data_IF_628365683336
#
_entry.id   IF_628365683336
#
_cell.length_a   1.000
_cell.length_b   1.000
_cell.length_c   1.000
_cell.angle_alpha   90.00
_cell.angle_beta   90.00
_cell.angle_gamma   90.00
#
_symmetry.space_group_name_H-M   'P 1'
#
loop_
_entity.id
_entity.type
_entity.pdbx_description
1 polymer ?
#
# COMPACT_ATOMS: atom_id res chain seq x y z
N UNK A 1 9.26 -2.57 -8.13
CA UNK A 1 9.11 -3.90 -9.13
C UNK A 1 9.44 -4.86 -9.33
N UNK A 2 10.97 -4.84 -9.37
CA UNK A 2 11.91 -5.52 -10.15
C UNK A 2 11.89 -6.93 -8.59
N UNK A 3 12.31 -6.38 -7.32
CA UNK A 3 11.89 -8.05 -6.10
C UNK A 3 11.09 -8.84 -6.14
N UNK A 4 9.05 -7.54 -6.61
CA UNK A 4 8.04 -8.03 -6.64
C UNK A 4 8.36 -9.33 -8.02
N UNK A 5 8.24 -9.04 -9.29
CA UNK A 5 8.70 -9.94 -10.33
C UNK A 5 9.13 -10.60 -10.26
N UNK A 6 10.54 -10.61 -9.32
CA UNK A 6 11.57 -11.98 -9.17
C UNK A 6 11.11 -12.74 -7.89
N UNK A 7 10.20 -12.44 -7.20
CA UNK A 7 9.51 -13.05 -5.79
C UNK A 7 8.84 -14.11 -6.78
N UNK A 8 7.65 -13.21 -7.87
CA UNK A 8 6.55 -14.04 -8.63
C UNK A 8 7.49 -14.99 -9.01
N UNK A 9 8.16 -15.06 -9.57
CA UNK A 9 9.13 -16.10 -10.54
C UNK A 9 9.72 -17.02 -9.83
N UNK A 10 9.93 -16.75 -8.48
CA UNK A 10 10.34 -17.92 -7.52
C UNK A 10 9.39 -18.30 -7.08
N UNK A 11 7.98 -18.10 -6.70
CA UNK A 11 6.71 -18.57 -6.09
C UNK A 11 6.18 -19.09 -7.36
N UNK A 12 6.53 -19.16 -8.59
CA UNK A 12 5.87 -19.81 -9.19
C UNK A 12 7.05 -21.36 -9.85
N UNK A 13 8.41 -21.52 -9.51
CA UNK A 13 8.80 -22.24 -9.58
C UNK A 13 8.28 -23.65 -9.27
N UNK A 14 8.03 -25.10 -10.02
CA UNK A 14 7.31 -25.86 -10.24
C UNK A 14 8.15 -26.48 -9.06
N UNK A 15 6.98 -27.58 -8.53
CA UNK A 15 7.98 -28.32 -7.29
C UNK A 15 8.96 -27.44 -5.66
N UNK A 16 9.30 -26.41 -6.11
CA UNK A 16 10.22 -25.74 -5.21
C UNK A 16 9.22 -25.33 -3.96
N UNK A 17 8.06 -24.98 -3.52
CA UNK A 17 7.30 -25.09 -2.57
C UNK A 17 8.09 -23.62 -2.08
N UNK A 18 8.50 -22.42 -2.48
CA UNK A 18 9.23 -21.27 -2.35
C UNK A 18 8.31 -20.70 -1.11
N UNK A 19 6.76 -20.47 -1.96
CA UNK A 19 5.91 -19.45 -1.68
C UNK A 19 4.86 -19.93 -0.12
N UNK A 20 5.36 -21.69 0.01
CA UNK A 20 3.64 -22.60 0.50
C UNK A 20 4.35 -22.28 1.74
N UNK A 21 3.63 -23.06 2.88
CA UNK A 21 3.67 -22.68 4.43
C UNK A 21 4.22 -24.04 4.40
N UNK A 22 4.54 -24.48 5.81
CA UNK A 22 4.51 -25.96 6.24
C UNK A 22 3.69 -26.87 5.68
N UNK A 23 2.52 -26.09 5.74
CA UNK A 23 1.25 -27.47 5.81
C UNK A 23 0.62 -27.65 4.05
N UNK A 24 0.76 -26.66 3.63
CA UNK A 24 0.79 -26.76 2.26
C UNK A 24 1.87 -27.37 1.52
N UNK A 25 3.02 -27.27 2.02
CA UNK A 25 4.28 -27.91 1.50
C UNK A 25 4.51 -29.45 1.98
N UNK A 26 3.55 -29.88 3.26
CA UNK A 26 3.33 -31.23 3.62
C UNK A 26 1.92 -32.05 2.73
N UNK A 27 1.65 -31.54 1.99
CA UNK A 27 0.28 -31.76 1.50
C UNK A 27 0.44 -32.04 0.21
N UNK A 28 1.80 -30.71 -0.66
CA UNK A 28 1.90 -30.97 -1.56
C UNK A 28 3.03 -31.78 -2.12
N UNK A 29 3.65 -32.43 -1.39
CA UNK A 29 4.86 -33.28 -0.97
C UNK A 29 3.75 -34.75 -0.91
N UNK A 30 3.39 -35.24 0.13
CA UNK A 30 2.60 -36.08 0.46
C UNK A 30 1.34 -36.60 -0.36
N UNK A 31 0.96 -35.88 -1.01
CA UNK A 31 -0.28 -35.87 -2.25
C UNK A 31 0.87 -36.75 -3.50
N UNK A 32 1.96 -35.94 -3.91
CA UNK A 32 2.74 -37.14 -4.88
C UNK A 32 3.90 -37.96 -4.28
N UNK A 33 3.78 -38.42 -3.04
CA UNK A 33 4.73 -39.49 -2.91
C UNK A 33 3.87 -40.47 -2.22
N UNK A 34 2.46 -40.40 -2.14
CA UNK A 34 1.44 -41.23 -1.31
C UNK A 34 1.93 -41.69 0.56
N UNK A 35 2.18 -40.18 0.94
CA UNK A 35 2.62 -40.50 2.26
C UNK A 35 1.24 -40.28 2.78
N UNK A 36 0.40 -41.13 3.14
CA UNK A 36 -0.67 -40.79 3.77
C UNK A 36 -0.64 -40.79 5.57
N UNK A 37 0.29 -40.81 5.79
CA UNK A 37 0.01 -40.66 7.39
C UNK A 37 0.09 -39.08 7.76
N UNK A 38 0.90 -38.06 7.04
CA UNK A 38 0.90 -36.90 6.81
C UNK A 38 -0.37 -36.16 6.83
N UNK A 39 -0.84 -36.55 5.15
CA UNK A 39 -2.38 -36.15 5.02
C UNK A 39 -3.46 -36.84 6.16
N UNK A 40 -3.51 -37.65 6.57
CA UNK A 40 -3.86 -38.24 7.77
C UNK A 40 -4.18 -36.78 9.11
N UNK A 41 -2.97 -36.95 9.30
CA UNK A 41 -2.55 -36.27 10.39
C UNK A 41 -3.22 -34.51 10.21
N UNK A 42 -2.56 -34.13 8.83
CA UNK A 42 -3.59 -32.59 8.62
C UNK A 42 -4.61 -32.97 8.22
N UNK A 43 -5.57 -34.17 7.81
CA UNK A 43 -7.35 -34.07 7.58
C UNK A 43 -8.01 -33.61 8.81
N UNK A 44 -7.33 -33.58 9.93
CA UNK A 44 -8.34 -33.35 11.26
C UNK A 44 -8.49 -31.96 11.34
N UNK A 45 -7.25 -31.21 11.64
CA UNK A 45 -7.21 -29.62 11.65
C UNK A 45 -7.49 -28.96 10.24
N UNK A 46 -8.15 -29.49 9.34
CA UNK A 46 -8.12 -28.96 7.89
C UNK A 46 -9.65 -29.05 7.21
N UNK A 47 -10.17 -30.02 8.66
CA UNK A 47 -11.76 -30.34 8.32
C UNK A 47 -11.93 -31.33 7.14
N UNK A 48 -10.66 -32.09 6.65
CA UNK A 48 -10.96 -33.70 5.40
C UNK A 48 -11.24 -34.41 5.93
N UNK A 49 -12.12 -34.87 5.17
CA UNK A 49 -12.63 -36.89 5.78
C UNK A 49 -11.19 -37.42 5.06
N UNK A 50 -10.23 -37.76 5.52
CA UNK A 50 -9.48 -38.55 5.07
C UNK A 50 -8.74 -39.68 6.47
N UNK A 51 -8.59 -40.82 6.30
CA UNK A 51 -7.38 -41.55 7.02
C UNK A 51 -6.36 -42.13 6.48
N UNK A 52 -5.05 -42.36 7.20
CA UNK A 52 -3.96 -43.49 7.07
C UNK A 52 -4.34 -44.51 6.18
N UNK A 53 -3.70 -44.87 4.67
CA UNK A 53 -3.93 -45.47 4.02
C UNK A 53 -5.63 -46.17 3.02
N UNK A 54 -6.08 -45.14 3.17
CA UNK A 54 -6.58 -44.88 2.18
C UNK A 54 -5.88 -44.22 0.71
N UNK A 55 -6.92 -44.60 -0.41
CA UNK A 55 -6.48 -44.36 -1.74
C UNK A 55 -6.25 -42.78 -2.11
N UNK A 56 -5.54 -41.73 -2.94
CA UNK A 56 -4.97 -40.39 -3.10
C UNK A 56 -6.06 -40.21 -4.23
N UNK A 57 -7.36 -39.92 -4.23
CA UNK A 57 -7.84 -39.54 -5.32
C UNK A 57 -7.81 -38.21 -5.75
N UNK A 58 -8.40 -37.64 -6.84
CA UNK A 58 -8.44 -36.50 -7.31
C UNK A 58 -9.09 -35.65 -6.93
N UNK A 59 -10.59 -36.20 -6.26
CA UNK A 59 -11.27 -35.50 -5.39
C UNK A 59 -10.78 -34.79 -3.92
N UNK A 60 -9.89 -36.27 -3.55
CA UNK A 60 -9.07 -35.75 -2.27
C UNK A 60 -8.04 -35.15 -2.12
N UNK A 61 -7.54 -34.96 -4.05
CA UNK A 61 -6.58 -33.37 -3.49
C UNK A 61 -7.11 -32.17 -3.68
N UNK A 62 -8.46 -31.89 -4.56
CA UNK A 62 -8.95 -30.95 -4.34
C UNK A 62 -9.79 -30.68 -2.97
N UNK A 63 -10.45 -31.41 -2.32
CA UNK A 63 -10.83 -31.17 -1.24
C UNK A 63 -9.72 -30.59 -0.36
N UNK A 64 -8.38 -31.35 0.20
CA UNK A 64 -7.50 -30.12 0.88
C UNK A 64 -7.11 -28.48 0.32
N UNK A 65 -7.10 -28.57 -1.53
CA UNK A 65 -6.73 -27.48 -1.96
C UNK A 65 -7.94 -26.30 -1.13
N UNK A 66 -9.56 -27.22 -0.97
CA UNK A 66 -10.18 -25.89 -0.99
C UNK A 66 -10.35 -25.40 0.66
N UNK A 67 -10.03 -26.68 1.75
CA UNK A 67 -9.49 -27.24 2.93
C UNK A 67 -8.68 -26.05 3.42
N UNK A 68 -7.64 -25.86 2.60
CA UNK A 68 -5.83 -24.99 3.09
C UNK A 68 -6.88 -23.58 3.33
N UNK A 69 -7.71 -23.27 1.38
CA UNK A 69 -7.53 -22.21 1.46
C UNK A 69 -9.01 -20.93 2.07
N UNK A 70 -10.08 -22.26 2.82
CA UNK A 70 -10.88 -21.98 3.51
C UNK A 70 -10.81 -21.88 5.49
N UNK A 71 -9.56 -22.51 5.13
CA UNK A 71 -9.00 -22.83 6.78
C UNK A 71 -9.09 -21.51 7.92
N UNK A 72 -9.44 -21.86 8.96
CA UNK A 72 -9.41 -20.12 10.07
C UNK A 72 -7.91 -20.17 10.18
N UNK A 73 -7.47 -18.80 11.14
CA UNK A 73 -5.89 -18.72 11.00
C UNK A 73 -5.57 -19.76 12.44
N UNK A 74 -6.48 -20.31 13.09
CA UNK A 74 -6.11 -21.29 14.31
C UNK A 74 -5.61 -22.57 13.57
N UNK A 75 -6.75 -23.37 12.74
CA UNK A 75 -6.72 -24.43 11.89
C UNK A 75 -5.76 -24.15 11.33
N UNK A 76 -4.79 -23.39 10.30
CA UNK A 76 -3.48 -23.20 9.69
C UNK A 76 -2.76 -23.33 10.70
N UNK A 77 -2.61 -22.72 11.73
CA UNK A 77 -1.80 -22.84 12.92
C UNK A 77 -1.35 -23.71 13.11
N UNK A 78 -2.60 -24.74 13.29
CA UNK A 78 -2.81 -26.27 14.27
C UNK A 78 -1.71 -27.02 12.64
N UNK A 79 -1.85 -26.67 11.53
CA UNK A 79 -1.75 -27.83 10.48
C UNK A 79 -0.43 -27.53 10.40
N UNK A 80 0.42 -26.04 10.30
CA UNK A 80 1.51 -25.98 10.17
C UNK A 80 2.70 -26.33 11.33
N UNK A 81 1.87 -26.85 12.74
CA UNK A 81 2.79 -27.16 13.70
C UNK A 81 3.09 -28.83 13.13
N UNK A 82 1.96 -29.51 12.81
CA UNK A 82 1.69 -30.81 12.80
C UNK A 82 2.31 -30.89 11.65
N UNK A 83 2.58 -30.42 10.50
CA UNK A 83 3.51 -30.36 9.28
C UNK A 83 5.10 -30.19 9.57
N UNK A 84 5.56 -29.40 10.75
CA UNK A 84 6.97 -28.96 11.21
C UNK A 84 7.24 -30.27 11.68
N UNK A 85 6.55 -31.22 12.71
CA UNK A 85 6.63 -32.45 13.57
C UNK A 85 7.14 -33.20 12.47
N UNK A 86 5.91 -33.07 11.62
CA UNK A 86 6.66 -34.19 10.23
C UNK A 86 8.32 -34.01 9.29
N UNK A 87 8.97 -32.48 9.71
CA UNK A 87 9.88 -32.49 9.02
C UNK A 87 9.91 -31.45 8.04
N UNK A 88 8.58 -30.96 7.87
CA UNK A 88 8.19 -30.28 6.67
C UNK A 88 8.44 -28.61 7.13
N UNK A 89 9.13 -27.90 6.40
CA UNK A 89 9.52 -26.40 6.68
C UNK A 89 8.51 -25.29 5.69
N UNK A 90 8.66 -24.23 6.30
CA UNK A 90 7.97 -23.42 5.85
C UNK A 90 9.34 -22.55 4.18
N UNK A 91 8.22 -22.23 2.76
CA UNK A 91 9.16 -22.01 1.94
C UNK A 91 9.82 -20.56 2.29
N UNK A 92 10.84 -20.27 1.56
CA UNK A 92 11.66 -19.10 1.77
C UNK A 92 10.69 -17.94 1.70
N UNK A 93 10.18 -17.99 1.05
CA UNK A 93 9.39 -16.44 0.53
C UNK A 93 8.27 -16.57 1.32
N UNK A 94 8.04 -17.37 2.18
CA UNK A 94 6.60 -17.33 3.15
C UNK A 94 7.15 -16.78 4.05
N UNK A 95 8.42 -17.13 4.61
CA UNK A 95 9.50 -17.11 5.77
C UNK A 95 9.57 -15.35 5.68
N UNK A 96 9.86 -14.87 4.44
CA UNK A 96 9.97 -13.21 4.41
C UNK A 96 8.86 -12.91 4.61
N UNK A 97 7.56 -13.22 3.73
CA UNK A 97 6.32 -12.70 4.00
C UNK A 97 5.82 -12.92 5.65
N UNK A 98 5.84 -13.62 6.46
CA UNK A 98 5.62 -13.38 7.51
C UNK A 98 6.42 -13.06 8.59
N UNK A 99 7.38 -12.58 8.56
CA UNK A 99 8.53 -11.78 9.03
C UNK A 99 7.98 -10.53 8.50
N UNK A 100 7.90 -9.99 7.58
CA UNK A 100 7.84 -8.60 7.20
C UNK A 100 6.75 -7.93 6.94
N UNK A 101 5.66 -8.58 6.01
CA UNK A 101 4.17 -8.37 6.15
C UNK A 101 3.14 -8.81 7.20
N UNK A 102 3.76 -10.05 7.59
CA UNK A 102 2.16 -10.41 8.40
C UNK A 102 2.59 -9.91 9.88
N UNK A 103 3.85 -9.83 10.31
CA UNK A 103 4.27 -9.10 11.58
C UNK A 103 3.70 -7.45 11.40
N UNK A 104 3.43 -7.03 10.21
CA UNK A 104 3.19 -5.08 10.03
C UNK A 104 4.56 -4.65 9.93
N UNK A 105 5.45 -5.20 10.38
CA UNK A 105 7.06 -4.38 10.68
C UNK A 105 7.37 -3.43 9.28
N UNK A 106 7.14 -4.18 8.20
CA UNK A 106 8.10 -3.64 6.29
C UNK A 106 7.46 -2.38 6.37
N UNK A 107 5.95 -2.21 6.12
CA UNK A 107 5.49 -1.39 5.90
C UNK A 107 5.26 0.12 6.80
N UNK A 108 5.55 -0.50 8.38
CA UNK A 108 5.95 0.47 9.40
C UNK A 108 7.43 1.25 9.26
N UNK A 109 8.48 -0.11 8.97
CA UNK A 109 9.59 0.68 8.64
C UNK A 109 9.73 1.63 7.40
N UNK A 110 8.99 1.33 6.19
CA UNK A 110 8.90 2.28 4.98
C UNK A 110 8.40 3.42 5.41
N UNK A 111 7.47 3.53 6.29
CA UNK A 111 6.74 4.40 6.87
C UNK A 111 7.57 5.67 7.76
N UNK A 112 8.39 5.15 8.35
CA UNK A 112 9.67 5.52 9.34
C UNK A 112 10.56 6.06 7.92
N UNK A 113 11.30 5.27 7.28
CA UNK A 113 12.22 6.21 6.36
C UNK A 113 11.63 7.20 5.18
N UNK A 114 9.79 7.11 4.63
CA UNK A 114 9.63 8.39 3.87
C UNK A 114 9.38 9.29 4.98
N UNK A 115 9.41 9.26 6.29
CA UNK A 115 9.26 10.22 7.53
C UNK A 115 10.69 11.22 7.13
N UNK A 116 11.72 10.02 7.39
CA UNK A 116 12.87 10.77 7.41
C UNK A 116 13.35 11.43 6.43
N UNK A 117 13.13 11.22 4.64
CA UNK A 117 12.84 11.77 3.71
C UNK A 117 12.11 13.17 3.72
N UNK A 118 11.00 13.16 4.12
CA UNK A 118 10.06 14.14 4.05
C UNK A 118 10.53 15.25 4.61
N UNK A 119 10.28 16.30 4.31
CA UNK A 119 10.22 18.32 4.90
C UNK A 119 8.66 18.28 5.04
N UNK A 120 8.70 18.65 5.68
CA UNK A 120 7.23 19.48 6.10
C UNK A 120 6.96 21.56 5.95
N UNK A 121 8.80 21.56 6.01
CA UNK A 121 8.67 23.10 5.77
C UNK A 121 7.94 23.51 4.24
N UNK A 122 7.45 22.63 3.00
CA UNK A 122 6.57 23.36 2.48
C UNK A 122 5.34 23.55 2.79
N UNK A 123 4.91 22.35 3.31
CA UNK A 123 3.47 22.47 4.31
C UNK A 123 3.19 23.11 5.18
N UNK A 124 3.81 23.51 6.24
CA UNK A 124 3.85 24.55 7.47
C UNK A 124 3.55 25.97 6.27
N UNK A 125 4.40 26.34 5.49
CA UNK A 125 5.01 27.53 5.09
C UNK A 125 3.63 28.26 4.00
N UNK A 126 2.97 27.15 3.73
CA UNK A 126 1.61 27.07 3.18
C UNK A 126 0.70 26.31 3.40
N UNK A 127 -0.19 26.56 4.69
CA UNK A 127 -1.02 25.49 5.49
C UNK A 127 -2.22 24.91 4.45
N UNK A 128 -2.58 26.01 3.48
CA UNK A 128 -4.07 25.79 2.81
C UNK A 128 -3.63 24.43 1.98
N UNK A 129 -2.64 24.51 1.72
CA UNK A 129 -2.06 23.22 0.72
C UNK A 129 -2.44 22.10 1.38
N UNK A 130 -2.83 21.99 2.16
CA UNK A 130 -3.18 20.58 3.36
C UNK A 130 -4.83 20.05 2.25
N UNK A 131 -5.87 20.97 2.26
CA UNK A 131 -6.93 20.88 1.83
C UNK A 131 -6.91 20.08 0.30
N UNK A 132 -5.48 20.46 -0.26
CA UNK A 132 -5.02 19.76 -1.90
C UNK A 132 -4.87 18.01 -1.49
N UNK A 133 -4.08 18.00 -0.27
CA UNK A 133 -4.02 16.29 0.11
C UNK A 133 -4.93 15.78 0.28
N UNK A 134 -5.90 16.57 1.23
CA UNK A 134 -7.58 15.38 1.83
C UNK A 134 -8.43 15.59 0.44
N UNK A 135 -8.47 16.72 -0.46
CA UNK A 135 -9.05 16.10 -1.71
C UNK A 135 -8.70 15.09 -2.55
N UNK A 136 -7.23 15.35 -2.63
CA UNK A 136 -6.53 13.37 -3.21
C UNK A 136 -7.47 12.35 -2.68
N UNK A 137 -7.88 12.34 -1.41
CA UNK A 137 -7.90 11.01 -1.00
C UNK A 137 -9.71 10.69 -1.47
N UNK A 138 -10.50 11.44 -2.28
CA UNK A 138 -11.46 11.55 -2.52
C UNK A 138 -10.85 9.85 -3.72
N UNK A 139 -10.17 9.52 -4.34
CA UNK A 139 -9.54 8.69 -4.78
C UNK A 139 -9.63 7.70 -3.84
N UNK A 140 -9.35 7.51 -2.89
CA UNK A 140 -9.56 6.19 -1.67
C UNK A 140 -11.18 5.99 -1.46
N UNK A 141 -11.75 7.06 -1.03
CA UNK A 141 -13.38 6.68 -1.08
C UNK A 141 -14.02 6.45 -2.37
N UNK A 142 -13.63 6.68 -3.45
CA UNK A 142 -14.04 6.68 -4.84
C UNK A 142 -13.96 5.80 -5.01
N UNK A 143 -12.91 4.99 -4.40
CA UNK A 143 -12.38 3.57 -4.49
C UNK A 143 -13.17 2.33 -4.18
N UNK A 144 -13.38 2.94 -2.56
CA UNK A 144 -14.51 1.90 -1.78
C UNK A 144 -16.04 2.31 -2.52
N UNK A 145 -16.35 3.25 -2.87
CA UNK A 145 -17.37 3.19 -3.35
C UNK A 145 -17.48 2.39 -4.75
N UNK A 146 -16.57 2.44 -5.18
CA UNK A 146 -16.47 1.47 -6.80
C UNK A 146 -16.51 0.38 -6.65
N UNK A 147 -15.74 -0.08 -5.53
CA UNK A 147 -15.47 -1.59 -5.32
C UNK A 147 -16.93 -1.91 -4.49
N UNK A 148 -17.88 -1.28 -3.74
CA UNK A 148 -19.04 -1.70 -3.61
C UNK A 148 -20.03 -1.41 -4.43
N UNK A 149 -20.14 -1.18 -5.67
CA UNK A 149 -21.06 -0.60 -6.73
C UNK A 149 -20.44 -2.34 -7.78
N UNK A 150 -19.82 -2.52 -8.12
CA UNK A 150 -19.20 -3.48 -8.28
C UNK A 150 -20.29 -4.99 -7.68
N UNK A 151 -19.97 -5.02 -6.67
CA UNK A 151 -20.78 -5.70 -5.86
C UNK A 151 -22.13 -5.47 -6.09
N UNK A 152 -22.81 -4.91 -5.76
CA UNK A 152 -23.88 -4.27 -6.02
C UNK A 152 -24.57 -4.64 -7.56
N UNK A 153 -23.91 -4.33 -8.62
CA UNK A 153 -24.19 -4.27 -9.99
C UNK A 153 -23.56 -6.12 -9.87
N UNK A 154 -23.70 -6.94 -9.38
CA UNK A 154 -23.24 -8.65 -9.27
C UNK A 154 -22.18 -8.53 -10.53
N UNK A 155 -21.23 -7.69 -10.45
CA UNK A 155 -19.91 -7.90 -12.03
C UNK A 155 -18.76 -8.57 -11.04
N UNK A 156 -18.50 -8.00 -9.85
CA UNK A 156 -17.52 -9.15 -9.16
C UNK A 156 -18.12 -8.59 -7.58
N UNK A 157 -17.71 -9.69 -6.83
CA UNK A 157 -17.99 -10.24 -5.12
C UNK A 157 -17.30 -9.21 -4.03
N UNK A 158 -17.40 -8.77 -3.77
CA UNK A 158 -16.55 -7.76 -2.91
C UNK A 158 -17.23 -7.44 -1.34
N UNK A 159 -16.59 -8.03 0.12
CA UNK A 159 -17.30 -7.64 1.02
C UNK A 159 -16.53 -6.59 1.28
N UNK A 160 -17.40 -5.81 2.21
CA UNK A 160 -16.52 -4.04 2.88
C UNK A 160 -15.72 -4.11 3.07
N UNK A 161 -14.86 -5.14 3.75
CA UNK A 161 -13.38 -5.28 4.16
C UNK A 161 -12.87 -5.34 3.04
N UNK A 162 -12.86 -6.50 1.92
CA UNK A 162 -12.50 -6.03 0.83
C UNK A 162 -12.58 -4.94 0.08
N UNK A 163 -13.42 -4.41 -0.06
CA UNK A 163 -13.74 -2.77 -0.52
C UNK A 163 -13.15 -1.57 0.02
N UNK A 164 -12.84 -1.74 1.24
CA UNK A 164 -12.06 -0.90 2.00
C UNK A 164 -10.48 -1.26 1.90
N UNK A 165 -9.73 -2.54 1.93
CA UNK A 165 -8.48 -3.03 1.55
C UNK A 165 -8.26 -2.46 0.03
N UNK A 166 -9.07 -2.78 -0.88
CA UNK A 166 -8.95 -2.27 -2.32
C UNK A 166 -8.96 -0.33 -2.41
N UNK A 167 -9.75 -0.26 -1.73
CA UNK A 167 -10.01 1.52 -1.53
C UNK A 167 -8.94 1.99 -1.30
N UNK A 168 -7.65 1.44 -0.15
CA UNK A 168 -6.74 2.55 -0.56
C UNK A 168 -5.42 2.73 -1.45
N UNK A 169 -5.93 1.84 -2.51
CA UNK A 169 -5.11 1.82 -3.73
C UNK A 169 -5.15 3.23 -4.25
N UNK A 170 -6.07 3.82 -4.23
CA UNK A 170 -6.60 5.84 -4.42
C UNK A 170 -5.93 6.57 -3.93
N UNK A 171 -5.06 5.78 -2.46
CA UNK A 171 -4.31 6.87 -2.18
C UNK A 171 -2.24 6.87 -3.15
N UNK A 172 -2.37 5.94 -3.72
CA UNK A 172 -0.94 5.90 -4.74
C UNK A 172 0.16 5.71 -3.15
N UNK A 173 -0.20 4.88 -2.48
CA UNK A 173 0.10 4.34 -0.85
C UNK A 173 0.84 3.26 -0.84
N UNK A 174 1.78 2.72 -1.56
CA UNK A 174 2.00 1.22 -1.27
C UNK A 174 2.13 0.58 0.06
N UNK A 175 3.11 1.09 1.33
CA UNK A 175 2.94 0.82 2.26
C UNK A 175 1.61 0.92 3.02
N UNK A 176 1.10 1.69 2.89
CA UNK A 176 -0.36 2.00 4.08
C UNK A 176 -1.28 1.08 2.59
N UNK A 177 -1.14 0.39 1.66
CA UNK A 177 -2.41 -0.74 0.75
C UNK A 177 -1.45 -1.96 1.41
N UNK A 178 -0.27 -2.21 1.83
CA UNK A 178 -0.02 -3.80 2.12
C UNK A 178 -0.83 -3.50 3.91
N UNK A 179 -0.51 -2.55 4.65
CA UNK A 179 -1.12 -2.63 6.04
C UNK A 179 -2.42 -2.73 6.03
N UNK A 180 -2.89 -1.96 5.30
CA UNK A 180 -5.07 -1.81 5.66
C UNK A 180 -4.80 -3.47 4.59
N UNK A 181 -4.75 -3.99 3.77
CA UNK A 181 -4.85 -4.89 3.10
C UNK A 181 -4.36 -6.78 4.01
N UNK A 182 -3.47 -6.27 4.97
CA UNK A 182 -2.83 -7.13 5.46
C UNK A 182 -3.33 -7.51 7.15
N UNK A 183 -4.60 -6.53 7.31
CA UNK A 183 -5.35 -6.56 8.32
C UNK A 183 -6.58 -7.17 7.84
N UNK A 184 -7.30 -6.29 6.91
CA UNK A 184 -8.66 -6.37 6.31
C UNK A 184 -9.05 -7.25 5.62
N UNK A 185 -7.56 -7.82 4.06
CA UNK A 185 -8.36 -8.51 3.68
C UNK A 185 -6.88 -9.21 2.80
N UNK A 186 -6.54 -10.06 3.87
CA UNK A 186 -5.16 -10.94 3.82
C UNK A 186 -5.04 -11.67 2.52
N UNK A 187 -5.94 -12.25 1.93
CA UNK A 187 -6.08 -13.18 0.88
C UNK A 187 -6.08 -12.23 -0.82
N UNK A 188 -6.79 -10.58 -0.67
CA UNK A 188 -6.20 -9.91 -1.49
C UNK A 188 -4.89 -9.18 -1.37
N UNK A 189 -3.81 -9.50 -0.50
CA UNK A 189 -2.57 -8.86 -0.44
C UNK A 189 -2.08 -8.76 -1.28
N UNK A 190 -1.43 -9.79 -2.25
CA UNK A 190 -0.79 -9.62 -3.42
C UNK A 190 -1.43 -8.61 -4.75
N UNK A 191 -2.53 -8.58 -4.92
CA UNK A 191 -3.08 -7.99 -5.81
C UNK A 191 -3.59 -6.53 -5.41
N UNK A 192 -3.64 -6.47 -4.52
CA UNK A 192 -3.43 -4.94 -4.11
C UNK A 192 -2.68 -4.28 -3.95
N UNK A 193 -1.34 -5.11 -3.14
CA UNK A 193 0.05 -4.57 -3.12
C UNK A 193 0.58 -3.94 -4.81
N UNK A 194 0.57 -5.13 -5.29
CA UNK A 194 0.98 -5.19 -6.93
C UNK A 194 0.44 -3.82 -7.92
N UNK A 195 -1.29 -3.86 -7.57
CA UNK A 195 -1.94 -2.63 -8.04
C UNK A 195 -1.02 -1.18 -7.82
N UNK A 196 -0.85 -0.95 -6.04
CA UNK A 196 -0.76 0.21 -5.79
C UNK A 196 0.80 0.36 -6.10
N UNK A 197 1.64 -0.71 -6.28
CA UNK A 197 3.07 -0.69 -6.19
C UNK A 197 3.42 0.07 -8.01
N UNK A 198 2.44 -1.19 -8.97
CA UNK A 198 2.10 -0.67 -10.28
C UNK A 198 1.68 0.80 -10.58
N UNK A 199 0.92 1.02 -9.92
CA UNK A 199 0.31 2.37 -10.29
C UNK A 199 0.73 3.82 -9.79
N UNK A 200 1.73 3.58 -8.45
CA UNK A 200 2.95 4.33 -8.05
C UNK A 200 3.52 4.88 -9.10
N UNK A 201 3.94 3.36 -9.89
CA UNK A 201 5.19 3.50 -10.86
C UNK A 201 5.06 4.55 -12.07
N UNK A 202 3.74 4.01 -12.31
CA UNK A 202 3.17 4.56 -13.44
C UNK A 202 2.88 6.09 -13.16
N UNK A 203 2.65 6.87 -12.39
CA UNK A 203 2.96 8.01 -11.61
C UNK A 203 2.92 8.52 -13.10
N UNK A 204 4.40 8.77 -13.15
CA UNK A 204 4.71 10.14 -14.56
C UNK A 204 3.73 9.51 -15.57
N UNK A 205 3.07 8.69 -15.77
CA UNK A 205 2.76 8.13 -17.70
C UNK A 205 1.36 8.78 -16.97
N UNK A 206 0.62 8.32 -16.07
CA UNK A 206 -1.10 8.98 -15.76
C UNK A 206 -1.36 10.18 -15.04
N UNK A 207 -0.45 10.84 -14.40
CA UNK A 207 -1.24 11.83 -13.85
C UNK A 207 -0.74 12.98 -15.30
N UNK A 208 -0.01 13.13 -16.29
CA UNK A 208 0.12 14.42 -17.06
C UNK A 208 -0.70 14.79 -18.34
N UNK A 209 -1.67 13.54 -18.35
CA UNK A 209 -3.00 13.53 -19.47
C UNK A 209 -3.90 14.39 -18.76
N UNK A 210 -4.17 13.67 -17.26
CA UNK A 210 -5.29 13.91 -16.64
C UNK A 210 -4.88 15.87 -15.95
N UNK A 211 -3.41 16.03 -15.55
CA UNK A 211 -3.55 17.71 -15.34
C UNK A 211 -3.46 18.55 -16.76
N UNK A 212 -3.34 18.23 -17.86
CA UNK A 212 -3.59 18.67 -19.05
C UNK A 212 -4.96 18.78 -19.17
N UNK A 213 -5.29 17.73 -19.15
CA UNK A 213 -7.26 17.85 -19.67
C UNK A 213 -7.75 18.40 -18.88
N UNK A 214 -7.46 18.82 -17.35
CA UNK A 214 -8.23 19.84 -16.41
C UNK A 214 -7.60 21.31 -16.28
N UNK A 215 -6.54 21.79 -16.96
CA UNK A 215 -5.94 22.84 -17.06
C UNK A 215 -5.63 23.37 -18.19
N UNK A 216 -5.80 25.03 -18.34
CA UNK A 216 -5.98 25.56 -19.51
C UNK A 216 -3.97 26.07 -19.40
N UNK A 217 -3.81 26.12 -20.59
CA UNK A 217 -2.49 26.48 -20.45
C UNK A 217 -1.73 27.74 -19.74
N UNK A 218 -3.21 28.85 -19.35
CA UNK A 218 -2.69 30.22 -18.86
C UNK A 218 -2.61 29.54 -17.18
N UNK A 219 -3.58 28.69 -16.58
CA UNK A 219 -3.44 28.05 -15.04
C UNK A 219 -2.08 27.17 -14.97
N UNK A 220 -1.67 26.65 -15.80
CA UNK A 220 -0.54 26.28 -15.93
C UNK A 220 0.97 26.83 -15.60
N UNK A 221 0.71 27.62 -16.18
CA UNK A 221 1.92 28.68 -16.46
C UNK A 221 1.72 30.07 -15.19
N UNK A 222 1.06 29.91 -13.97
CA UNK A 222 0.86 30.28 -12.84
C UNK A 222 1.60 30.26 -11.94
N UNK A 223 2.59 31.25 -11.78
CA UNK A 223 4.02 31.50 -10.93
C UNK A 223 3.44 31.54 -9.66
N UNK A 224 3.84 30.73 -8.86
CA UNK A 224 3.73 30.74 -7.52
C UNK A 224 4.91 31.59 -6.03
N UNK A 225 4.30 32.44 -5.89
CA UNK A 225 5.01 33.32 -4.83
C UNK A 225 6.14 32.73 -4.04
N UNK A 226 7.55 32.97 -3.53
CA UNK A 226 8.04 32.13 -3.15
C UNK A 226 7.89 31.71 -1.36
N UNK A 227 8.34 30.36 -0.92
CA UNK A 227 7.59 30.27 0.47
C UNK A 227 8.30 31.06 1.50
N UNK A 228 7.41 31.10 2.46
CA UNK A 228 8.13 31.78 4.13
C UNK A 228 8.93 30.89 4.63
N UNK A 229 10.18 31.78 5.06
CA UNK A 229 10.83 30.35 5.79
C UNK A 229 10.22 30.22 6.87
N UNK A 230 10.71 28.59 7.40
CA UNK A 230 10.29 27.93 8.69
C UNK A 230 11.30 27.58 9.43
N UNK A 231 10.66 27.81 10.98
CA UNK A 231 11.79 27.18 11.79
C UNK A 231 11.79 25.98 12.42
N UNK A 232 12.97 25.82 12.57
CA UNK A 232 13.33 24.84 13.05
C UNK A 232 12.02 23.81 14.59
N UNK A 233 12.12 25.07 15.10
CA UNK A 233 11.19 24.82 15.86
C UNK A 233 9.90 24.23 15.58
N UNK A 234 8.95 25.09 14.36
CA UNK A 234 7.82 24.42 13.96
C UNK A 234 8.17 23.42 13.11
N UNK A 235 9.10 22.86 12.50
CA UNK A 235 9.48 21.78 12.12
C UNK A 235 9.12 20.50 12.87
N UNK A 236 9.97 21.04 14.30
CA UNK A 236 9.84 19.41 15.08
C UNK A 236 8.59 19.09 15.78
N UNK A 237 7.92 20.61 15.47
CA UNK A 237 6.70 20.61 16.70
C UNK A 237 5.30 20.28 16.10
N UNK A 238 5.58 20.49 15.02
CA UNK A 238 3.92 20.17 13.75
C UNK A 238 3.73 18.58 13.79
N UNK A 239 4.44 18.03 13.43
CA UNK A 239 4.50 16.43 13.14
C UNK A 239 4.08 15.86 14.69
N UNK A 240 4.65 16.23 15.84
CA UNK A 240 4.49 15.59 17.40
C UNK A 240 3.04 15.88 17.56
N UNK A 241 2.22 17.44 17.24
CA UNK A 241 1.03 17.89 17.21
C UNK A 241 0.20 17.22 16.62
N UNK A 242 0.16 16.84 15.15
CA UNK A 242 -0.35 16.30 14.41
C UNK A 242 -0.77 14.83 14.51
N UNK A 243 0.48 14.04 15.03
CA UNK A 243 0.28 12.79 15.71
C UNK A 243 -0.35 12.70 16.65
N UNK A 244 -0.42 13.43 17.73
CA UNK A 244 -0.99 13.62 18.86
C UNK A 244 -2.90 13.71 18.70
N UNK A 245 -2.63 15.04 17.75
CA UNK A 245 -4.30 15.09 17.70
C UNK A 245 -4.92 14.36 16.67
N UNK A 246 -4.19 13.55 15.97
CA UNK A 246 -4.82 11.92 15.10
C UNK A 246 -5.11 11.35 16.12
N UNK A 247 -4.10 10.54 16.91
CA UNK A 247 -4.34 9.34 18.09
C UNK A 247 -5.20 9.48 18.71
N UNK A 248 -5.46 10.88 19.25
CA UNK A 248 -6.72 11.23 20.04
C UNK A 248 -8.09 10.93 19.34
N UNK A 249 -8.08 10.79 18.13
CA UNK A 249 -9.49 10.43 17.46
C UNK A 249 -9.40 9.31 17.10
N UNK A 250 -8.12 9.15 16.28
CA UNK A 250 -8.49 7.43 15.62
C UNK A 250 -6.89 6.67 15.74
N UNK A 251 -6.73 6.13 17.24
CA UNK A 251 -5.40 5.45 17.12
C UNK A 251 -5.18 4.94 16.59
N UNK A 252 -6.07 3.95 15.72
CA UNK A 252 -5.81 3.15 14.94
C UNK A 252 -4.99 3.32 13.60
N UNK A 253 -4.51 4.49 13.35
CA UNK A 253 -3.82 5.30 12.44
C UNK A 253 -2.56 5.80 13.21
N UNK A 254 -2.11 5.47 14.76
CA UNK A 254 -1.23 5.31 15.53
C UNK A 254 0.24 4.58 14.88
N UNK A 255 0.28 3.35 14.69
CA UNK A 255 1.35 3.06 13.83
C UNK A 255 2.01 3.11 12.83
N UNK A 256 0.83 3.63 11.56
CA UNK A 256 1.60 4.42 10.52
C UNK A 256 2.10 6.01 11.24
N UNK A 257 1.06 6.93 11.09
CA UNK A 257 1.24 8.07 11.26
C UNK A 257 2.44 8.30 12.41
N UNK A 258 2.62 7.14 13.48
CA UNK A 258 3.97 7.81 14.63
C UNK A 258 5.28 7.26 13.93
N UNK A 259 5.12 6.23 13.08
CA UNK A 259 6.65 6.02 12.29
C UNK A 259 6.99 6.58 10.91
N UNK A 260 6.13 7.49 10.71
CA UNK A 260 6.63 8.43 9.76
C UNK A 260 6.62 10.19 10.59
N UNK A 261 6.18 10.14 11.56
CA UNK A 261 6.42 11.66 12.60
C UNK A 261 7.73 10.65 13.03
N UNK A 262 8.37 9.89 13.65
CA UNK A 262 9.61 9.51 14.10
C UNK A 262 10.53 9.54 13.50
N UNK A 263 10.22 8.93 12.10
CA UNK A 263 11.33 9.55 11.11
C UNK A 263 11.22 10.72 10.93
N UNK A 264 10.79 11.45 10.42
CA UNK A 264 10.91 12.96 10.58
C UNK A 264 11.35 13.76 11.60
N UNK A 265 11.20 13.53 12.97
CA UNK A 265 12.00 13.61 14.17
C UNK A 265 13.38 13.38 14.28
N UNK A 266 13.88 12.29 13.71
CA UNK A 266 15.32 11.43 13.34
C UNK A 266 15.74 12.94 12.72
N UNK A 267 15.49 13.07 11.94
CA UNK A 267 15.49 14.36 10.32
C UNK A 267 15.87 15.90 11.08
N UNK A 268 14.64 16.39 11.55
CA UNK A 268 14.59 17.76 11.98
C UNK A 268 15.24 18.24 13.35
N UNK A 269 15.71 17.41 14.36
CA UNK A 269 15.93 17.19 15.71
C UNK A 269 17.86 17.49 15.24
N UNK A 270 18.70 16.85 14.46
CA UNK A 270 19.79 17.27 14.12
C UNK A 270 20.98 16.86 15.26
N UNK A 271 20.32 15.89 16.23
CA UNK A 271 21.47 15.01 16.95
C UNK A 271 21.24 13.58 16.91
N UNK A 272 21.07 12.94 15.70
CA UNK A 272 20.96 11.68 15.39
C UNK A 272 21.21 11.83 13.98
N UNK A 273 21.67 12.55 12.76
CA UNK A 273 21.51 12.47 11.86
C UNK A 273 22.27 11.33 11.10
N UNK A 274 22.91 10.03 11.87
CA UNK A 274 23.55 8.91 11.30
C UNK A 274 22.11 8.21 11.59
N UNK A 275 21.58 8.24 12.46
CA UNK A 275 20.38 6.93 12.08
C UNK A 275 19.67 7.78 10.83
N UNK A 276 18.68 9.27 10.75
CA UNK A 276 18.28 9.61 10.37
C UNK A 276 18.41 9.00 8.51
N UNK A 277 20.08 9.37 8.36
CA UNK A 277 20.90 8.76 7.13
C UNK A 277 20.49 7.45 7.04
N UNK A 278 20.38 6.60 7.79
CA UNK A 278 20.26 5.11 7.80
C UNK A 278 18.62 4.79 7.14
N UNK A 279 17.89 5.32 7.92
CA UNK A 279 16.36 5.34 7.49
C UNK A 279 15.88 5.84 6.46
N UNK A 280 16.49 6.94 5.86
CA UNK A 280 15.82 7.03 4.51
C UNK A 280 16.95 6.17 3.53
N UNK A 281 18.07 5.52 3.81
CA UNK A 281 18.68 5.29 2.66
C UNK A 281 18.95 3.64 3.00
N UNK A 282 20.05 2.85 3.49
CA UNK A 282 20.04 1.97 3.91
C UNK A 282 18.70 0.81 4.50
N UNK A 283 18.06 1.47 5.28
CA UNK A 283 16.76 0.74 6.19
C UNK A 283 15.86 0.42 4.93
N UNK A 284 15.47 1.45 4.51
CA UNK A 284 14.22 1.73 3.28
C UNK A 284 14.36 0.72 2.28
N UNK A 285 15.74 0.76 1.56
CA UNK A 285 16.47 -0.09 0.33
C UNK A 285 16.22 -1.37 1.07
N UNK A 286 16.80 -1.73 2.19
CA UNK A 286 16.87 -3.38 2.53
C UNK A 286 15.41 -3.71 2.85
N UNK A 287 14.36 -2.96 3.48
CA UNK A 287 13.05 -3.39 4.13
C UNK A 287 12.39 -3.61 2.44
N UNK A 288 12.52 -2.81 1.44
CA UNK A 288 12.14 -2.75 0.45
C UNK A 288 12.13 -3.85 -0.52
N UNK A 289 13.30 -4.31 -0.32
CA UNK A 289 14.03 -6.06 -1.12
C UNK A 289 13.11 -6.50 -0.67
N UNK A 290 13.08 -6.99 0.88
CA UNK A 290 12.32 -8.05 1.41
C UNK A 290 11.10 -8.21 1.19
N UNK A 291 10.41 -6.78 1.50
CA UNK A 291 9.01 -6.85 1.25
C UNK A 291 8.76 -7.06 -0.23
N UNK A 292 9.10 -6.44 -1.52
CA UNK A 292 8.90 -7.15 -3.11
C UNK A 292 8.81 -8.34 -3.06
N UNK A 293 10.13 -9.01 -2.29
CA UNK A 293 10.33 -10.53 -2.35
C UNK A 293 8.65 -11.39 -1.70
N UNK A 294 8.53 -10.33 -0.35
CA UNK A 294 7.18 -11.09 -0.21
C UNK A 294 5.65 -11.16 -0.50
N UNK A 295 5.66 -9.78 -1.16
CA UNK A 295 4.73 -9.65 -1.88
C UNK A 295 4.65 -10.39 -3.11
N UNK A 296 5.53 -10.75 -3.92
CA UNK A 296 6.18 -11.50 -4.81
C UNK A 296 5.46 -13.09 -4.89
N UNK A 297 5.92 -13.58 -3.56
CA UNK A 297 5.45 -14.90 -2.57
C UNK A 297 3.26 -15.12 -2.99
N UNK A 298 2.53 -13.73 -3.02
CA UNK A 298 1.67 -14.14 -3.77
C UNK A 298 0.86 -13.68 -5.28
N UNK A 299 2.10 -13.48 -5.72
CA UNK A 299 1.62 -13.82 -7.32
C UNK A 299 2.01 -15.27 -7.81
N UNK A 300 1.51 -16.19 -7.37
CA UNK A 300 0.95 -17.93 -7.95
C UNK A 300 0.13 -17.81 -8.73
N UNK A 301 0.73 -18.16 -9.96
CA UNK A 301 -0.70 -18.18 -11.24
C UNK A 301 -1.58 -18.27 -10.43
N UNK A 302 -2.07 -20.01 -10.41
CA UNK A 302 -3.15 -20.50 -9.90
C UNK A 302 -3.74 -19.25 -8.62
N UNK A 303 -3.62 -18.32 -7.74
CA UNK A 303 -4.40 -17.55 -7.29
C UNK A 303 -4.01 -15.93 -7.88
N UNK A 304 -3.37 -15.62 -8.74
CA UNK A 304 -3.98 -14.49 -9.13
C UNK A 304 -3.90 -14.04 -10.49
N UNK A 305 -4.53 -15.11 -11.30
CA UNK A 305 -5.14 -14.64 -12.46
C UNK A 305 -6.99 -15.16 -12.46
N UNK A 306 -7.24 -13.96 -11.43
CA UNK A 306 -8.71 -14.30 -11.55
C UNK A 306 -9.78 -13.27 -11.85
N UNK A 307 -11.23 -13.12 -11.99
CA UNK A 307 -11.65 -11.81 -12.13
C UNK A 307 -11.48 -10.73 -11.40
N UNK A 308 -11.37 -10.86 -9.72
CA UNK A 308 -11.30 -10.41 -8.84
C UNK A 308 -10.28 -9.30 -9.10
N UNK A 309 -9.47 -9.91 -9.06
CA UNK A 309 -7.57 -9.25 -9.18
C UNK A 309 -7.57 -8.39 -10.75
N UNK A 310 -7.87 -9.14 -11.58
CA UNK A 310 -8.53 -8.26 -12.93
C UNK A 310 -9.10 -6.87 -12.29
N UNK A 311 -10.11 -7.11 -11.90
CA UNK A 311 -11.00 -6.01 -11.06
C UNK A 311 -10.26 -4.62 -10.22
N UNK A 312 -9.77 -5.51 -9.34
CA UNK A 312 -9.04 -4.70 -8.58
C UNK A 312 -7.80 -3.48 -9.69
N UNK A 313 -7.16 -4.39 -10.51
CA UNK A 313 -6.27 -3.37 -11.24
C UNK A 313 -6.87 -2.78 -12.32
N UNK A 314 -8.24 -3.05 -12.60
CA UNK A 314 -8.81 -1.48 -13.58
C UNK A 314 -9.62 -0.68 -12.27
N UNK A 315 -9.88 -0.93 -11.24
CA UNK A 315 -10.09 -0.05 -10.01
C UNK A 315 -9.31 1.38 -10.05
N UNK A 316 -8.02 0.23 -9.49
CA UNK A 316 -6.76 0.81 -8.98
C UNK A 316 -6.77 2.33 -10.25
N UNK A 317 -6.92 2.31 -11.67
CA UNK A 317 -6.04 2.88 -12.76
C UNK A 317 -7.15 4.38 -12.61
N UNK A 318 -8.65 3.76 -12.67
CA UNK A 318 -9.43 4.91 -12.01
C UNK A 318 -9.45 5.77 -11.01
N UNK A 319 -9.22 4.57 -9.76
CA UNK A 319 -8.47 5.48 -8.31
C UNK A 319 -7.84 6.40 -8.50
N UNK A 320 -6.70 6.58 -8.93
CA UNK A 320 -5.69 7.22 -9.49
C UNK A 320 -6.06 8.33 -10.22
N UNK A 321 -6.70 8.67 -11.09
CA UNK A 321 -7.09 9.50 -11.75
C UNK A 321 -8.04 9.96 -11.26
N UNK A 322 -9.00 9.60 -10.30
CA UNK A 322 -9.98 9.98 -9.25
C UNK A 322 -9.38 11.15 -8.56
N UNK A 323 -8.44 10.71 -7.58
CA UNK A 323 -7.39 11.80 -6.53
C UNK A 323 -6.74 12.31 -6.99
N UNK A 324 -6.15 12.08 -8.12
CA UNK A 324 -5.27 13.42 -9.30
C UNK A 324 -6.28 14.37 -9.54
N UNK A 325 -7.33 14.18 -9.94
CA UNK A 325 -8.66 14.93 -11.04
C UNK A 325 -9.25 15.77 -9.51
N UNK A 326 -9.32 15.32 -8.32
CA UNK A 326 -10.26 15.95 -7.50
C UNK A 326 -8.90 16.78 -6.89
N UNK A 327 -7.83 16.73 -6.76
CA UNK A 327 -6.81 17.65 -6.47
C UNK A 327 -6.59 18.67 -7.06
N UNK A 328 -6.30 18.49 -8.63
CA UNK A 328 -6.51 19.54 -9.34
C UNK A 328 -7.81 20.38 -9.16
N UNK A 329 -8.60 19.71 -9.64
CA UNK A 329 -9.89 20.29 -9.34
C UNK A 329 -9.91 21.17 -8.03
N UNK A 330 -9.83 20.94 -7.07
CA UNK A 330 -9.74 21.45 -5.30
C UNK A 330 -8.83 22.87 -5.38
N UNK A 331 -7.35 22.37 -6.26
CA UNK A 331 -6.47 23.28 -6.53
C UNK A 331 -7.42 24.62 -7.19
N UNK A 332 -8.10 24.36 -8.32
CA UNK A 332 -9.33 25.64 -9.29
C UNK A 332 -10.06 26.35 -8.08
N UNK A 333 -10.92 25.38 -7.63
CA UNK A 333 -12.00 25.71 -6.48
C UNK A 333 -11.24 26.83 -4.95
N UNK A 334 -10.16 26.50 -5.32
CA UNK A 334 -9.67 27.46 -4.11
C UNK A 334 -8.98 28.45 -4.29
N UNK A 335 -8.65 28.55 -5.94
CA UNK A 335 -8.33 29.76 -6.71
C UNK A 335 -9.56 30.83 -6.97
N UNK A 336 -10.92 30.82 -6.46
CA UNK A 336 -12.27 31.27 -6.29
C UNK A 336 -12.31 32.26 -5.35
N UNK A 337 -11.34 31.32 -3.68
CA UNK A 337 -11.64 32.38 -2.77
C UNK A 337 -10.21 32.70 -2.11
N UNK A 338 -9.20 32.35 -2.82
CA UNK A 338 -7.98 32.93 -2.73
C UNK A 338 -7.36 34.53 -3.53
N UNK A 339 -6.83 35.08 -2.70
CA UNK A 339 -6.12 36.46 -3.68
C UNK A 339 -5.04 36.13 -4.33
N UNK A 340 -4.40 35.26 -3.63
CA UNK A 340 -2.78 34.71 -4.48
C UNK A 340 -3.69 33.21 -5.19
N UNK A 341 -3.04 33.66 -6.58
CA UNK A 341 -3.39 32.18 -7.55
C UNK A 341 -2.27 31.11 -7.24
N UNK A 342 -3.45 30.22 -6.67
CA UNK A 342 -2.39 28.62 -6.43
C UNK A 342 -2.10 28.09 -7.89
N UNK A 343 -1.08 27.53 -8.74
CA UNK A 343 -0.79 26.85 -10.15
C UNK A 343 -1.71 25.53 -9.02
N UNK A 344 -2.89 25.26 -10.24
CA UNK A 344 -3.35 23.90 -10.21
C UNK A 344 -2.80 22.54 -10.12
N UNK A 345 -1.68 22.56 -11.00
CA UNK A 345 -0.84 21.52 -10.76
C UNK A 345 0.21 21.14 -9.81
N UNK A 346 -0.16 22.06 -9.10
CA UNK A 346 0.32 21.35 -7.30
C UNK A 346 -0.74 20.48 -6.56
N UNK A 347 -1.81 20.75 -6.59
CA UNK A 347 -3.01 19.73 -6.40
C UNK A 347 -2.53 18.49 -7.10
N UNK A 348 -2.21 17.78 -8.16
CA UNK A 348 -2.23 16.43 -8.32
C UNK A 348 -1.49 15.75 -7.55
N UNK A 349 -0.26 16.64 -7.15
CA UNK A 349 0.13 16.18 -5.65
C UNK A 349 0.26 15.67 -4.59
N UNK A 350 -1.27 15.67 -4.33
CA UNK A 350 -2.03 15.74 -3.15
C UNK A 350 -2.01 14.03 -2.77
N UNK A 351 -2.11 13.07 -4.00
CA UNK A 351 -1.65 11.81 -4.46
C UNK A 351 -0.27 11.32 -2.92
N UNK A 352 -0.52 9.98 -2.40
CA UNK A 352 0.61 10.28 -1.21
C UNK A 352 2.01 9.18 -2.22
N UNK A 353 2.46 9.42 -3.03
CA UNK A 353 3.19 8.97 -4.06
C UNK A 353 4.37 9.72 -4.09
N UNK A 354 5.01 10.12 -2.37
CA UNK A 354 6.30 10.66 -2.46
C UNK A 354 7.21 10.71 -3.12
N UNK A 355 8.86 11.02 -3.54
CA UNK A 355 8.26 12.83 -3.78
C UNK A 355 7.71 12.57 -5.39
N UNK A 356 7.55 11.66 -6.03
CA UNK A 356 7.36 11.47 -7.23
C UNK A 356 5.70 12.09 -7.91
N UNK A 357 5.21 12.18 -7.59
CA UNK A 357 3.92 13.28 -7.58
C UNK A 357 4.15 14.70 -7.92
N UNK A 358 5.21 15.01 -6.93
CA UNK A 358 5.89 16.39 -6.78
C UNK A 358 6.41 16.57 -7.85
N UNK A 359 7.12 15.75 -8.30
CA UNK A 359 8.24 16.11 -9.40
C UNK A 359 7.42 16.24 -10.53
N UNK A 360 6.97 15.20 -11.05
CA UNK A 360 5.84 15.09 -12.02
C UNK A 360 4.82 16.67 -12.18
N UNK A 361 4.50 17.02 -11.10
CA UNK A 361 3.82 18.18 -11.03
C UNK A 361 4.42 19.42 -11.71
N UNK A 362 6.23 19.32 -11.01
CA UNK A 362 7.02 20.30 -11.30
C UNK A 362 7.31 20.13 -12.93
N UNK A 363 7.32 18.90 -13.46
CA UNK A 363 7.52 18.84 -14.74
C UNK A 363 6.95 19.49 -15.95
N UNK A 364 5.48 19.18 -15.74
CA UNK A 364 4.56 20.04 -16.21
C UNK A 364 3.93 21.37 -16.33
N UNK A 365 4.83 22.29 -15.43
CA UNK A 365 5.00 23.42 -14.98
C UNK A 365 5.94 23.77 -15.59
N UNK A 366 7.04 23.12 -15.43
CA UNK A 366 8.14 23.69 -16.21
C UNK A 366 8.11 23.82 -17.96
N UNK A 367 7.01 22.83 -18.53
CA UNK A 367 7.00 22.52 -19.91
C UNK A 367 6.03 23.61 -20.01
N UNK A 368 5.05 23.87 -19.44
CA UNK A 368 4.24 25.87 -19.46
C UNK A 368 4.62 26.99 -19.63
N UNK A 369 5.58 26.45 -18.36
CA UNK A 369 6.73 27.75 -18.51
C UNK A 369 7.92 27.50 -17.86
N UNK A 370 9.34 27.63 -18.54
CA UNK A 370 10.10 27.12 -18.31
C UNK A 370 11.18 27.97 -16.61
N UNK A 371 10.71 28.56 -15.98
CA UNK A 371 10.64 29.40 -15.13
C UNK A 371 9.77 28.93 -13.71
N UNK A 372 8.69 28.03 -13.52
CA UNK A 372 7.71 27.79 -12.81
C UNK A 372 7.73 26.10 -12.13
N UNK A 373 8.73 26.74 -11.01
CA UNK A 373 9.83 26.08 -10.77
C UNK A 373 8.15 25.73 -9.02
N UNK A 374 7.15 24.44 -9.82
CA UNK A 374 6.36 24.14 -8.64
C UNK A 374 6.99 23.24 -7.58
N UNK A 375 8.07 22.32 -7.68
CA UNK A 375 8.76 21.08 -7.00
C UNK A 375 8.00 21.65 -5.41
N UNK A 376 8.49 22.24 -4.86
CA UNK A 376 8.53 23.09 -3.48
C UNK A 376 7.35 23.06 -2.98
N UNK A 377 6.82 23.75 -4.22
CA UNK A 377 4.88 23.75 -3.70
C UNK A 377 3.77 22.80 -3.84
N UNK A 378 4.84 21.58 -4.31
CA UNK A 378 4.23 20.67 -4.52
C UNK A 378 4.35 19.56 -3.58
N UNK A 379 5.47 19.70 -3.03
CA UNK A 379 5.66 18.83 -1.97
C UNK A 379 4.62 19.26 -0.11
N UNK A 380 4.02 20.21 -0.49
CA UNK A 380 2.69 20.87 0.56
C UNK A 380 1.77 19.80 1.16
N UNK A 381 1.03 19.58 -0.73
CA UNK A 381 0.11 18.58 -0.78
C UNK A 381 0.37 17.34 -0.75
N UNK A 382 1.57 16.95 -1.41
CA UNK A 382 2.46 15.50 -1.14
C UNK A 382 2.34 14.93 0.00
N UNK A 383 2.86 15.53 1.26
CA UNK A 383 3.29 15.34 2.31
C UNK A 383 2.13 15.34 3.51
N UNK A 384 0.94 15.83 2.49
CA UNK A 384 -0.32 15.91 3.05
C UNK A 384 -0.92 15.22 2.56
N UNK A 385 -0.98 14.52 1.78
CA UNK A 385 -1.60 13.15 1.10
C UNK A 385 -0.95 12.12 1.83
N UNK A 386 0.36 11.96 2.19
CA UNK A 386 0.56 11.02 3.17
C UNK A 386 -0.23 10.80 4.46
N UNK A 387 0.04 12.03 5.42
CA UNK A 387 -0.83 12.01 6.46
C UNK A 387 -2.75 11.50 6.16
N UNK A 388 -2.88 11.90 4.79
CA UNK A 388 -4.48 11.68 4.35
C UNK A 388 -4.64 10.37 4.71
N UNK A 389 -3.68 9.24 3.73
CA UNK A 389 -3.72 8.21 3.78
C UNK A 389 -3.00 7.74 4.88
N UNK A 390 -2.60 7.36 5.85
CA UNK A 390 -2.59 7.22 6.81
C UNK A 390 -3.87 7.09 8.18
N UNK A 391 -4.04 8.27 8.22
CA UNK A 391 -5.33 8.84 8.53
C UNK A 391 -6.49 7.48 7.96
N UNK A 392 -6.78 8.01 6.36
CA UNK A 392 -7.89 7.38 5.71
C UNK A 392 -7.82 5.50 6.11
N UNK A 393 -6.52 5.18 5.98
CA UNK A 393 -6.12 3.86 6.84
C UNK A 393 -6.54 3.64 8.19
N UNK A 394 -6.35 4.21 9.54
CA UNK A 394 -6.84 4.63 10.80
C UNK A 394 -8.17 4.55 10.15
N UNK A 395 -8.97 4.84 9.72
CA UNK A 395 -10.45 5.51 9.91
C UNK A 395 -11.13 3.74 9.71
N UNK A 396 -10.43 3.17 8.26
CA UNK A 396 -10.90 1.50 7.50
C UNK A 396 -10.72 0.73 8.72
N UNK A 397 -10.10 0.79 9.50
CA UNK A 397 -9.63 -0.68 10.36
C UNK A 397 -10.46 -0.20 11.62
N UNK A 398 -10.70 1.00 12.26
CA UNK A 398 -11.34 1.41 13.20
C UNK A 398 -12.71 1.02 12.90
N UNK A 399 -13.19 1.29 11.75
CA UNK A 399 -14.39 1.11 11.89
C UNK A 399 -15.06 -0.16 11.15
N UNK A 400 -13.95 -1.10 10.59
CA UNK A 400 -14.07 -2.52 9.99
C UNK A 400 -13.45 -3.72 10.42
N UNK A 401 -13.04 -2.98 11.92
CA UNK A 401 -12.04 -4.46 12.30
C UNK A 401 -12.47 -4.98 13.95
#
# INVERSE_FOLDING_TARGET
LVPIGFGGILANIPEAGLALTAAENAIHFALKSDTTQVLAALAAPLDVAYQAGQAITPELKEAFKVAVKEASYSDMAMANAIAQDFGYGNGMLYNFYSVVIGSTIGPLVIFMGVGAMTDFGPLLANPKTMLLGAAAQFGIFGTVLGAALLDWLGILDFTILEAAAVGIIGGADGPTSIYVSSVLAPHLLGAIAVSAYAYMAMVPMIQPPIMKALTSQKERAIKMSQLRPVSKKEKIVFPLVVLIAVVLFLPDAAPLLGMFCFGNLMRECGVVERLSDTAQNALINITTIFLGLSVGSKLMADKFLDAQTLGILGLGIVAFAVGTACGVLMAKLMNRFTKEAINPLIGSAGVSAVPMAARVSNKVGLEANPQNFLLMHAMGPNVAGVIGSAVAAGVMIKLLS
#
